data_IF_014143501217
#
_entry.id   IF_014143501217
#
_cell.length_a   1.000
_cell.length_b   1.000
_cell.length_c   1.000
_cell.angle_alpha   90.00
_cell.angle_beta   90.00
_cell.angle_gamma   90.00
#
_symmetry.space_group_name_H-M   'P 1'
#
loop_
_entity.id
_entity.type
_entity.pdbx_description
1 polymer ?
#
# COMPACT_ATOMS: atom_id res chain seq x y z
N UNK A 1 -46.05 -38.82 -35.05
CA UNK A 1 -45.73 -37.51 -35.10
C UNK A 1 -45.03 -36.79 -34.10
N UNK A 2 -43.77 -37.17 -33.03
CA UNK A 2 -43.41 -36.63 -31.93
C UNK A 2 -42.71 -35.61 -32.33
N UNK A 3 -42.81 -34.94 -31.59
CA UNK A 3 -41.93 -33.57 -31.18
C UNK A 3 -40.76 -33.10 -30.08
N UNK A 4 -39.89 -33.49 -30.41
CA UNK A 4 -38.60 -33.58 -29.40
C UNK A 4 -38.34 -32.07 -28.86
N UNK A 5 -39.07 -31.54 -27.95
CA UNK A 5 -38.33 -30.21 -27.26
C UNK A 5 -37.36 -30.45 -26.70
N UNK A 6 -35.90 -30.50 -27.16
CA UNK A 6 -34.87 -30.01 -26.25
C UNK A 6 -34.62 -28.58 -25.67
N UNK A 7 -34.58 -28.66 -24.44
CA UNK A 7 -34.92 -27.54 -23.51
C UNK A 7 -33.26 -27.19 -23.35
N UNK A 8 -32.53 -26.13 -23.99
CA UNK A 8 -31.07 -25.97 -23.76
C UNK A 8 -31.17 -25.11 -22.04
N UNK A 9 -30.57 -25.81 -21.37
CA UNK A 9 -30.58 -25.04 -19.80
C UNK A 9 -29.10 -23.72 -19.93
N UNK A 10 -29.74 -22.70 -20.17
CA UNK A 10 -28.59 -22.09 -20.21
C UNK A 10 -27.92 -21.63 -18.81
N UNK A 11 -26.87 -22.18 -17.97
CA UNK A 11 -26.50 -22.28 -17.05
C UNK A 11 -25.74 -20.78 -17.13
N UNK A 12 -26.06 -19.34 -16.44
CA UNK A 12 -25.22 -18.14 -16.23
C UNK A 12 -24.26 -18.35 -15.49
N UNK A 13 -22.91 -18.76 -15.75
CA UNK A 13 -22.26 -18.60 -15.00
C UNK A 13 -21.21 -17.09 -14.63
N UNK A 14 -22.12 -16.69 -13.11
CA UNK A 14 -21.33 -15.62 -12.74
C UNK A 14 -19.99 -16.27 -12.14
N UNK A 15 -18.98 -15.62 -13.24
CA UNK A 15 -17.97 -15.04 -12.76
C UNK A 15 -17.87 -14.35 -11.66
N UNK A 16 -17.29 -14.94 -10.31
CA UNK A 16 -17.18 -14.50 -9.17
C UNK A 16 -16.04 -13.83 -9.21
N UNK A 17 -15.60 -12.36 -9.75
CA UNK A 17 -15.40 -11.62 -9.80
C UNK A 17 -14.83 -11.19 -8.25
N UNK A 18 -14.08 -12.12 -7.75
CA UNK A 18 -12.88 -11.50 -6.57
C UNK A 18 -13.17 -10.21 -6.19
N UNK A 19 -13.68 -9.88 -4.87
CA UNK A 19 -13.94 -8.19 -4.47
C UNK A 19 -12.23 -8.12 -3.85
N UNK A 20 -11.74 -6.87 -4.67
CA UNK A 20 -10.74 -6.85 -3.98
C UNK A 20 -11.02 -5.99 -2.64
N UNK A 21 -9.85 -6.43 -1.64
CA UNK A 21 -10.12 -4.99 -0.69
C UNK A 21 -10.06 -3.81 -0.55
N UNK A 22 -9.70 -3.43 0.55
CA UNK A 22 -9.41 -1.65 0.94
C UNK A 22 -8.37 -1.14 1.50
N UNK A 23 -7.78 -0.37 1.23
CA UNK A 23 -6.54 0.22 1.26
C UNK A 23 -6.85 1.67 2.39
N UNK A 24 -6.19 1.30 3.76
CA UNK A 24 -6.82 2.73 4.73
C UNK A 24 -5.46 3.11 5.30
N UNK A 25 -5.56 4.77 4.73
CA UNK A 25 -4.08 5.45 5.02
C UNK A 25 -4.49 5.72 6.86
N UNK A 26 -3.92 5.15 7.98
CA UNK A 26 -4.65 5.90 9.37
C UNK A 26 -3.32 6.80 9.62
N UNK A 27 -3.49 8.36 9.95
CA UNK A 27 -2.80 9.15 10.18
C UNK A 27 -3.20 9.05 11.59
N UNK A 28 -2.09 8.62 12.46
CA UNK A 28 -2.05 8.70 13.90
C UNK A 28 -0.80 9.96 14.20
N UNK A 29 -0.35 10.75 13.45
CA UNK A 29 0.04 12.11 13.72
C UNK A 29 -0.73 12.83 14.49
N UNK A 30 -0.46 13.89 15.31
CA UNK A 30 -1.02 14.92 16.24
C UNK A 30 -0.94 16.44 14.57
N UNK A 31 -0.81 16.06 13.59
CA UNK A 31 -0.85 17.23 12.28
C UNK A 31 -1.71 16.29 11.20
N UNK A 32 -2.05 16.94 10.06
CA UNK A 32 -2.70 16.73 9.27
C UNK A 32 -1.83 16.33 7.98
N UNK A 33 -1.77 15.61 7.32
CA UNK A 33 -1.40 14.56 6.39
C UNK A 33 -1.60 14.93 5.14
N UNK A 34 -1.10 14.65 3.65
CA UNK A 34 -1.46 14.86 2.56
C UNK A 34 -1.21 13.47 1.83
N UNK A 35 -1.85 13.15 0.58
CA UNK A 35 -1.90 11.92 -0.22
C UNK A 35 -2.27 12.12 -1.05
N UNK A 36 -1.21 11.25 -2.30
CA UNK A 36 -1.51 11.49 -3.50
C UNK A 36 -2.01 9.50 -4.03
N UNK A 37 -2.50 9.16 -4.65
CA UNK A 37 -3.49 7.64 -4.95
C UNK A 37 -2.66 8.00 -6.22
N UNK A 38 -1.39 7.23 -6.93
CA UNK A 38 -0.98 7.43 -7.99
C UNK A 38 -0.89 5.85 -8.92
N UNK A 39 -1.20 6.29 -10.15
CA UNK A 39 -0.77 4.15 -11.27
C UNK A 39 -0.41 4.60 -12.18
N UNK A 40 0.01 3.64 -13.14
CA UNK A 40 0.08 3.68 -14.25
C UNK A 40 -1.15 4.75 -15.24
N UNK A 41 -2.19 5.12 -15.35
CA UNK A 41 -2.90 5.99 -14.82
C UNK A 41 -3.66 7.05 -14.74
N UNK A 42 -2.78 7.38 -13.97
CA UNK A 42 -2.43 9.45 -13.60
C UNK A 42 -2.48 8.85 -12.01
N UNK A 43 -2.70 10.30 -11.54
CA UNK A 43 -2.56 11.06 -9.58
C UNK A 43 -3.92 11.66 -9.39
N UNK A 44 -4.13 11.09 -8.29
CA UNK A 44 -5.35 11.72 -7.66
C UNK A 44 -5.00 13.29 -7.63
N UNK A 45 -5.99 13.83 -7.04
CA UNK A 45 -5.26 15.04 -6.39
C UNK A 45 -4.79 15.13 -5.10
N UNK A 46 -4.80 16.33 -4.12
CA UNK A 46 -3.89 16.19 -2.96
C UNK A 46 -5.17 15.64 -1.89
N UNK A 47 -5.10 14.68 -1.44
CA UNK A 47 -6.11 14.15 -0.32
C UNK A 47 -5.78 14.56 1.05
N UNK A 48 -6.52 15.27 1.64
CA UNK A 48 -6.18 15.46 3.33
C UNK A 48 -6.63 14.48 3.98
N UNK A 49 -5.42 14.32 4.99
CA UNK A 49 -6.54 13.15 6.20
C UNK A 49 -5.84 14.04 7.23
N UNK A 50 -6.74 14.48 7.74
CA UNK A 50 -7.14 15.57 9.26
C UNK A 50 -6.17 14.70 10.44
N UNK A 51 -5.23 14.92 10.78
CA UNK A 51 -4.32 14.84 12.19
C UNK A 51 -5.64 13.67 12.85
N UNK A 52 -4.93 12.79 13.32
CA UNK A 52 -6.15 11.64 14.29
C UNK A 52 -6.57 10.95 13.15
N UNK A 53 -7.15 11.16 12.07
CA UNK A 53 -7.94 10.19 11.53
C UNK A 53 -7.60 9.03 9.97
N UNK A 54 -8.62 8.80 9.40
CA UNK A 54 -8.16 7.94 8.50
C UNK A 54 -8.51 8.31 7.28
N UNK A 55 -8.01 7.72 5.92
CA UNK A 55 -8.95 7.86 4.58
C UNK A 55 -8.41 6.59 4.00
N UNK A 56 -10.18 6.21 3.41
CA UNK A 56 -9.95 5.06 2.66
C UNK A 56 -9.87 5.17 1.31
N UNK A 57 -9.66 3.98 0.37
CA UNK A 57 -9.82 3.71 -0.70
C UNK A 57 -9.77 1.95 -1.01
N UNK A 58 -10.55 1.90 -2.45
CA UNK A 58 -10.54 0.95 -2.46
C UNK A 58 -9.27 0.16 -2.73
N UNK A 59 -8.84 -1.08 -3.18
CA UNK A 59 -7.68 -1.19 -3.43
C UNK A 59 -8.02 -1.47 -5.10
N UNK A 60 -6.66 -1.08 -6.04
CA UNK A 60 -7.05 -1.27 -7.81
C UNK A 60 -6.19 -1.75 -7.85
N UNK A 61 -5.78 -1.96 -9.23
CA UNK A 61 -5.07 -2.56 -10.51
C UNK A 61 -5.56 -2.09 -11.76
N UNK A 62 -4.39 -1.53 -12.20
CA UNK A 62 -3.87 -1.01 -14.17
C UNK A 62 -4.27 -1.98 -15.10
N UNK A 63 -2.97 -2.94 -14.19
CA UNK A 63 -2.72 -4.54 -14.97
C UNK A 63 -1.71 -5.26 -13.97
N UNK A 64 -2.01 -6.16 -14.21
CA UNK A 64 -1.45 -7.29 -13.61
C UNK A 64 0.17 -7.05 -13.49
N UNK A 65 0.61 -6.94 -12.19
CA UNK A 65 1.89 -6.57 -11.97
C UNK A 65 2.15 -5.15 -11.69
N UNK A 66 1.00 -3.72 -12.04
CA UNK A 66 1.06 -2.64 -12.65
C UNK A 66 1.12 -2.23 -10.46
N UNK A 67 2.18 -1.63 -10.19
CA UNK A 67 2.01 -0.60 -8.70
C UNK A 67 1.31 0.69 -8.64
N UNK A 68 0.58 0.46 -7.68
CA UNK A 68 -0.29 2.52 -6.76
C UNK A 68 0.55 2.34 -5.80
N UNK A 69 0.71 3.78 -5.51
CA UNK A 69 1.69 4.14 -4.86
C UNK A 69 1.00 4.94 -4.35
N UNK A 70 1.04 5.23 -2.71
CA UNK A 70 0.53 6.36 -2.09
C UNK A 70 1.37 7.18 -1.60
N UNK A 71 1.87 8.26 -2.11
CA UNK A 71 2.68 9.36 -1.86
C UNK A 71 2.08 10.40 -0.98
N UNK A 72 2.84 10.46 0.54
CA UNK A 72 2.58 11.03 1.54
C UNK A 72 3.67 12.20 2.02
N UNK A 73 3.13 13.37 1.73
CA UNK A 73 3.95 14.45 2.18
C UNK A 73 2.78 15.43 3.35
N UNK A 74 3.79 16.17 4.08
CA UNK A 74 3.30 16.98 5.38
C UNK A 74 2.70 18.46 5.13
N UNK A 75 3.03 18.60 3.27
CA UNK A 75 2.50 19.49 2.85
C UNK A 75 1.34 19.47 1.83
N UNK A 76 0.72 20.41 1.37
CA UNK A 76 -0.44 20.29 -0.22
C UNK A 76 0.34 20.14 -0.99
N UNK A 77 1.40 20.43 -0.96
CA UNK A 77 2.24 19.81 -2.59
C UNK A 77 3.28 18.67 -2.20
N UNK A 78 3.37 17.95 -3.77
CA UNK A 78 4.28 16.53 -3.55
C UNK A 78 5.73 17.40 -3.87
N UNK A 79 6.48 17.47 -2.85
CA UNK A 79 7.44 18.16 -3.13
C UNK A 79 8.46 16.99 -3.37
N UNK A 80 9.27 16.68 -4.70
CA UNK A 80 10.44 15.96 -4.81
C UNK A 80 11.37 15.87 -3.61
N UNK A 81 11.71 14.83 -2.63
CA UNK A 81 12.93 14.49 -1.78
C UNK A 81 12.06 15.00 -0.46
N UNK A 82 10.64 14.97 -0.22
CA UNK A 82 10.13 15.23 1.13
C UNK A 82 8.56 14.29 1.06
N UNK A 83 8.66 12.93 0.47
CA UNK A 83 7.68 12.52 0.72
C UNK A 83 7.53 10.68 0.98
N UNK A 84 6.90 10.24 1.44
CA UNK A 84 7.22 9.26 2.09
C UNK A 84 6.29 7.96 0.88
N UNK A 85 6.36 6.77 0.60
CA UNK A 85 5.69 5.66 -0.24
C UNK A 85 5.43 4.71 0.52
N UNK A 86 3.71 4.28 0.40
CA UNK A 86 3.46 3.46 0.36
C UNK A 86 2.75 2.69 -1.02
N UNK A 87 3.30 1.64 -1.31
CA UNK A 87 3.32 0.99 -2.47
C UNK A 87 2.53 -0.21 -2.53
N UNK A 88 1.91 -0.53 -3.59
CA UNK A 88 1.36 -1.86 -3.84
C UNK A 88 0.88 -2.42 -5.51
N UNK A 89 0.89 -3.83 -5.39
CA UNK A 89 0.80 -4.39 -6.35
C UNK A 89 0.12 -5.71 -6.32
N UNK A 90 -0.54 -5.77 -7.59
CA UNK A 90 -1.07 -7.03 -7.64
C UNK A 90 -0.83 -7.96 -8.45
N UNK A 91 -0.18 -8.92 -8.32
CA UNK A 91 0.60 -10.18 -9.34
C UNK A 91 0.10 -11.78 -9.23
N UNK A 92 -0.67 -12.22 -10.07
CA UNK A 92 -1.13 -13.51 -10.05
C UNK A 92 -1.65 -13.68 -9.11
N UNK A 93 -3.04 -12.69 -8.59
CA UNK A 93 -3.71 -13.45 -7.88
C UNK A 93 -3.13 -12.71 -6.57
N UNK A 94 -2.10 -12.37 -6.26
CA UNK A 94 -0.98 -12.45 -4.85
C UNK A 94 -0.99 -10.45 -5.13
N UNK A 95 -1.15 -9.94 -3.13
CA UNK A 95 -0.91 -8.80 -3.11
C UNK A 95 0.40 -8.93 -2.64
N UNK A 96 0.77 -7.72 -3.19
CA UNK A 96 2.50 -7.27 -2.94
C UNK A 96 2.64 -5.92 -2.26
N UNK A 97 3.35 -5.78 -1.23
CA UNK A 97 3.53 -4.43 -0.89
C UNK A 97 4.49 -4.06 0.12
N UNK A 98 4.80 -2.60 -0.18
CA UNK A 98 6.30 -1.87 0.65
C UNK A 98 6.06 -0.53 1.45
N UNK A 99 6.89 -0.49 1.58
CA UNK A 99 7.04 1.03 2.80
C UNK A 99 8.56 1.57 1.69
N UNK A 100 8.20 2.83 0.99
CA UNK A 100 9.11 3.44 0.24
C UNK A 100 9.87 5.04 0.86
N UNK A 101 10.84 4.97 0.92
CA UNK A 101 11.98 6.36 1.52
C UNK A 101 12.45 6.79 0.40
N UNK A 102 12.84 6.03 -1.19
CA UNK A 102 14.12 6.49 -1.67
C UNK A 102 13.61 8.07 -2.18
N UNK A 103 12.47 8.32 -2.45
CA UNK A 103 12.55 9.65 -2.64
C UNK A 103 12.40 10.61 -1.53
N UNK A 104 13.09 10.64 -0.04
CA UNK A 104 13.08 11.42 0.88
C UNK A 104 14.19 11.12 1.49
N UNK A 105 14.84 9.42 1.72
CA UNK A 105 15.95 8.93 2.25
C UNK A 105 17.13 10.31 1.77
N UNK A 106 18.18 10.11 2.67
CA UNK A 106 20.00 10.57 2.16
C UNK A 106 20.96 9.37 2.83
N UNK A 107 20.75 8.46 2.13
CA UNK A 107 21.61 7.31 2.95
C UNK A 107 20.85 7.03 3.85
N UNK A 108 21.31 6.50 5.02
CA UNK A 108 20.94 5.74 6.18
C UNK A 108 19.45 7.03 7.10
N UNK A 109 19.55 8.15 6.66
CA UNK A 109 18.84 9.57 7.17
C UNK A 109 17.56 9.24 6.53
N UNK A 110 16.23 8.76 7.13
CA UNK A 110 15.09 9.57 6.08
C UNK A 110 13.98 10.43 6.96
N UNK A 111 14.91 11.24 8.14
CA UNK A 111 14.06 12.62 8.78
C UNK A 111 13.43 13.33 8.05
N UNK A 112 14.00 13.60 6.64
CA UNK A 112 12.67 14.09 5.56
C UNK A 112 11.59 13.00 5.53
N UNK A 113 11.51 12.13 5.36
CA UNK A 113 10.20 11.22 5.20
C UNK A 113 9.03 11.83 6.08
N UNK A 114 8.04 11.93 5.66
CA UNK A 114 6.67 11.72 6.38
C UNK A 114 6.48 10.42 7.16
N UNK A 115 5.89 10.90 8.21
CA UNK A 115 6.05 9.17 9.29
C UNK A 115 7.31 8.97 9.80
N UNK A 116 8.21 8.76 9.35
CA UNK A 116 9.61 8.11 9.55
C UNK A 116 9.97 8.41 10.99
N UNK A 117 10.06 9.54 11.76
CA UNK A 117 10.24 10.17 12.78
C UNK A 117 9.72 9.15 14.07
N UNK A 118 8.23 8.99 13.46
CA UNK A 118 7.29 8.41 14.84
C UNK A 118 7.32 6.74 14.24
N UNK A 119 7.57 6.64 13.22
CA UNK A 119 7.68 4.93 13.15
C UNK A 119 6.23 5.10 11.51
N UNK A 120 6.24 4.21 10.84
CA UNK A 120 5.62 3.45 9.93
C UNK A 120 5.50 1.89 10.03
N UNK A 121 3.55 1.66 9.93
CA UNK A 121 3.58 0.07 9.80
C UNK A 121 3.07 -0.06 8.45
N UNK A 122 2.62 -1.29 8.60
CA UNK A 122 1.69 -1.42 7.52
C UNK A 122 1.54 -3.17 7.92
N UNK A 123 -0.01 -3.71 7.73
CA UNK A 123 -0.46 -4.66 8.61
C UNK A 123 -1.96 -5.17 7.39
N UNK A 124 -2.91 -6.13 7.48
CA UNK A 124 -3.97 -6.44 7.45
C UNK A 124 -5.20 -6.57 8.21
N UNK A 125 -5.85 -6.06 8.62
CA UNK A 125 -7.25 -6.24 9.91
C UNK A 125 -8.01 -8.10 9.73
N UNK A 126 -8.28 -7.82 8.37
CA UNK A 126 -8.72 -9.16 8.34
C UNK A 126 -8.01 -10.48 7.83
N UNK A 127 -6.93 -10.51 7.21
CA UNK A 127 -6.06 -11.12 6.68
C UNK A 127 -4.48 -11.55 7.47
N UNK A 128 -4.41 -13.17 8.29
CA UNK A 128 -3.22 -12.92 8.96
C UNK A 128 -2.59 -13.53 8.14
N UNK A 129 -2.67 -14.05 6.82
CA UNK A 129 -1.14 -14.41 5.83
C UNK A 129 -0.45 -13.33 5.26
N UNK A 130 -1.10 -11.89 5.96
CA UNK A 130 -0.58 -10.69 5.17
C UNK A 130 0.63 -10.58 6.05
N UNK A 131 1.86 -10.50 5.53
CA UNK A 131 3.04 -9.83 6.98
C UNK A 131 3.05 -8.37 7.23
N UNK A 132 3.30 -8.84 8.61
CA UNK A 132 3.31 -7.23 9.27
C UNK A 132 4.45 -6.33 8.81
N UNK A 133 4.57 -5.27 8.19
CA UNK A 133 5.98 -4.96 8.30
C UNK A 133 6.19 -3.74 9.42
N UNK A 134 6.46 -3.43 10.03
CA UNK A 134 6.97 -2.01 10.77
C UNK A 134 8.66 -1.54 10.71
N UNK A 135 8.58 -0.47 10.64
CA UNK A 135 9.73 0.37 10.77
C UNK A 135 9.46 1.69 11.78
N UNK A 136 10.26 0.81 12.99
CA UNK A 136 10.89 1.88 14.13
C UNK A 136 10.79 3.16 13.72
N UNK A 137 10.37 4.28 14.81
CA UNK A 137 10.31 5.84 14.51
C UNK A 137 11.89 6.16 14.68
N UNK A 138 12.52 7.05 13.68
CA UNK A 138 13.44 7.45 13.84
C UNK A 138 15.19 5.99 13.63
N UNK A 139 14.36 4.87 12.90
CA UNK A 139 14.92 3.74 12.92
C UNK A 139 15.75 3.73 11.61
N UNK A 140 17.15 3.60 11.61
CA UNK A 140 17.19 2.80 10.24
C UNK A 140 16.94 1.37 9.79
N UNK A 141 16.02 1.05 8.92
CA UNK A 141 15.73 -0.30 8.65
C UNK A 141 15.30 -0.65 7.34
N UNK A 142 16.45 -1.29 6.47
CA UNK A 142 16.69 -1.02 5.33
C UNK A 142 16.34 -2.02 4.73
N UNK A 143 15.78 -3.34 6.11
CA UNK A 143 15.14 -4.88 5.72
C UNK A 143 13.55 -4.80 5.57
N UNK A 144 12.89 -3.67 6.11
CA UNK A 144 11.97 -3.33 6.37
C UNK A 144 10.85 -1.66 5.17
N UNK A 145 12.28 -1.34 4.69
CA UNK A 145 11.66 -0.28 3.65
C UNK A 145 12.68 0.35 2.98
N UNK A 146 12.58 0.52 1.63
CA UNK A 146 13.57 0.74 1.04
C UNK A 146 14.35 2.24 1.22
N UNK A 147 15.19 2.82 1.13
CA UNK A 147 15.83 3.55 1.32
C UNK A 147 16.70 3.99 0.61
N UNK A 148 16.75 3.08 -0.68
CA UNK A 148 17.76 3.39 -1.83
C UNK A 148 16.48 2.32 -2.71
N UNK A 149 16.68 3.11 -3.97
CA UNK A 149 16.81 1.81 -5.31
C UNK A 149 17.27 0.56 -5.24
N UNK A 150 16.56 -0.33 -5.52
CA UNK A 150 17.75 -1.75 -5.76
C UNK A 150 18.81 -2.45 -4.64
N UNK A 151 17.92 -2.14 -3.33
CA UNK A 151 18.68 -2.59 -2.22
C UNK A 151 19.98 -3.94 -2.55
N UNK A 152 19.00 -5.14 -2.98
CA UNK A 152 20.11 -5.52 -3.27
C UNK A 152 21.10 -5.81 -4.17
N UNK A 153 21.52 -4.65 -4.93
CA UNK A 153 22.75 -4.23 -5.70
C UNK A 153 23.55 -3.21 -5.05
N UNK A 154 22.92 -2.43 -4.56
CA UNK A 154 23.26 -1.41 -3.62
C UNK A 154 23.88 -1.34 -2.08
N UNK A 155 22.88 -2.31 -1.52
CA UNK A 155 23.48 -2.73 -0.20
C UNK A 155 23.42 -4.14 -0.18
N UNK A 156 23.35 -5.12 -0.69
CA UNK A 156 23.40 -7.09 -0.25
C UNK A 156 22.04 -7.12 0.05
N UNK A 157 21.00 -6.69 0.49
CA UNK A 157 20.08 -7.08 1.13
C UNK A 157 19.21 -7.35 0.15
N UNK A 158 18.25 -8.39 0.72
CA UNK A 158 17.00 -8.45 -0.23
C UNK A 158 16.06 -7.20 -0.21
N UNK A 159 15.12 -7.36 -1.48
CA UNK A 159 14.10 -6.29 -1.94
C UNK A 159 13.28 -6.35 -0.63
N UNK A 160 12.82 -5.22 -0.18
CA UNK A 160 11.96 -5.10 1.37
C UNK A 160 10.08 -4.99 1.08
N UNK A 161 9.89 -5.88 -0.09
CA UNK A 161 8.90 -6.26 -0.46
C UNK A 161 8.10 -7.37 0.22
N UNK A 162 6.84 -7.32 0.61
CA UNK A 162 6.11 -8.24 1.33
C UNK A 162 4.79 -8.42 0.86
N UNK A 163 3.85 -9.49 1.29
CA UNK A 163 2.63 -9.95 0.78
C UNK A 163 1.82 -11.15 1.59
N UNK A 164 0.80 -10.91 0.68
CA UNK A 164 -0.34 -11.95 1.62
C UNK A 164 -0.30 -13.36 0.98
N UNK A 165 0.98 -13.57 0.38
CA UNK A 165 0.62 -15.41 0.11
C UNK A 165 -0.23 -15.92 -0.53
N UNK A 166 -0.93 -16.97 -0.09
CA UNK A 166 -1.87 -17.51 -1.01
C UNK A 166 -2.93 -17.10 -0.56
N UNK A 167 -3.33 -15.67 0.08
CA UNK A 167 -4.91 -15.12 0.72
C UNK A 167 -5.45 -14.77 -0.50
N UNK A 168 -5.09 -14.33 -1.72
CA UNK A 168 -5.89 -13.88 -2.74
C UNK A 168 -5.66 -12.21 -2.46
N UNK A 169 -6.59 -11.29 -3.27
CA UNK A 169 -6.75 -10.11 -3.26
C UNK A 169 -7.99 -9.42 -2.31
N UNK A 170 -8.51 -9.87 -1.62
CA UNK A 170 -9.69 -9.75 -0.65
C UNK A 170 -8.96 -8.96 0.27
N UNK A 171 -7.74 -9.38 0.98
CA UNK A 171 -7.43 -8.43 2.18
C UNK A 171 -7.20 -6.93 2.33
N UNK A 172 -7.65 -6.36 2.64
CA UNK A 172 -7.23 -5.24 3.68
C UNK A 172 -6.21 -4.73 3.67
N UNK A 173 -5.74 -3.95 3.17
CA UNK A 173 -4.14 -3.01 4.32
C UNK A 173 -4.78 -1.74 4.43
N UNK A 174 -3.65 -1.91 6.08
CA UNK A 174 -3.95 -0.05 6.35
C UNK A 174 -2.18 -0.16 7.07
N UNK A 175 -1.92 1.26 6.11
CA UNK A 175 -0.64 2.09 6.30
C UNK A 175 -0.68 2.71 7.21
N UNK A 176 0.15 2.55 8.58
CA UNK A 176 0.26 3.58 9.68
C UNK A 176 1.01 4.74 9.47
N UNK A 177 0.56 5.95 9.61
CA UNK A 177 1.69 6.64 9.99
C UNK A 177 1.87 7.50 11.46
N UNK A 178 2.56 7.68 11.65
CA UNK A 178 3.02 7.72 13.12
C UNK A 178 2.69 6.84 14.32
N UNK A 179 3.36 5.39 13.61
CA UNK A 179 3.44 4.27 14.56
C UNK A 179 3.14 4.28 15.93
N UNK A 180 3.96 4.79 16.58
CA UNK A 180 4.46 4.37 18.43
C UNK A 180 3.47 5.77 18.74
N UNK A 181 2.33 6.43 18.07
CA UNK A 181 1.12 6.77 18.51
C UNK A 181 0.11 5.88 18.97
N UNK A 182 -0.80 6.76 19.96
CA UNK A 182 -2.08 5.58 19.98
C UNK A 182 -2.72 5.25 18.60
N UNK A 183 -3.75 4.74 18.54
CA UNK A 183 -4.90 4.52 17.54
C UNK A 183 -5.38 5.19 17.43
N UNK A 184 -6.05 5.52 16.14
CA UNK A 184 -7.07 6.34 15.75
C UNK A 184 -8.41 5.92 15.56
#
# INVERSE_FOLDING_TARGET
MFFNLCLFLFTAQVALVAALGKLTVANRCSRDMYVWSVDGQGSSRAIKINARSRYTEPIRTSCNGCGVTLKVSRTLQLIGGHHSQFEYAISNNVMYYDISFVDCAKGQDASNCPGHVAGLEIYSPNERKCDRVTCSGNSYCPTKAYYVDQPNQKLGIPEPVYGCGDAGTGADLVFVLCQNQRSV
#
